data_IF_878706067057
#
_entry.id   IF_878706067057
#
_cell.length_a   1.000
_cell.length_b   1.000
_cell.length_c   1.000
_cell.angle_alpha   90.00
_cell.angle_beta   90.00
_cell.angle_gamma   90.00
#
_symmetry.space_group_name_H-M   'P 1'
#
loop_
_entity.id
_entity.type
_entity.pdbx_description
1 polymer ?
#
# COMPACT_ATOMS: atom_id res chain seq x y z
N UNK A 1 7.95 -20.08 -1.97
CA UNK A 1 9.02 -21.03 -1.15
C UNK A 1 9.22 -19.73 0.42
N UNK A 2 9.06 -20.78 1.12
CA UNK A 2 9.05 -20.40 2.69
C UNK A 2 10.43 -20.15 3.21
N UNK A 3 10.62 -18.53 3.18
CA UNK A 3 11.67 -18.09 3.83
C UNK A 3 11.47 -18.27 5.68
N UNK A 4 12.55 -18.63 6.29
CA UNK A 4 12.70 -19.23 7.48
C UNK A 4 12.64 -17.80 8.28
N UNK A 5 11.45 -17.73 9.87
CA UNK A 5 11.15 -16.68 10.53
C UNK A 5 12.57 -16.13 10.69
N UNK A 6 13.80 -16.43 10.86
CA UNK A 6 14.74 -15.33 11.34
C UNK A 6 15.97 -14.46 9.87
N UNK A 7 15.57 -14.70 8.26
CA UNK A 7 15.97 -14.38 7.40
C UNK A 7 14.85 -13.15 6.75
N UNK A 8 14.03 -13.00 7.33
CA UNK A 8 12.66 -11.39 6.50
C UNK A 8 13.52 -10.40 7.65
N UNK A 9 13.72 -10.26 8.72
CA UNK A 9 14.02 -8.96 9.74
C UNK A 9 15.50 -8.51 9.21
N UNK A 10 16.21 -9.54 8.49
CA UNK A 10 17.31 -9.23 8.16
C UNK A 10 17.34 -8.94 6.79
N UNK A 11 16.77 -8.93 6.01
CA UNK A 11 16.38 -8.65 4.94
C UNK A 11 15.79 -7.53 4.66
N UNK A 12 14.62 -7.11 5.41
CA UNK A 12 14.22 -5.77 5.44
C UNK A 12 15.31 -4.84 6.33
N UNK A 13 16.19 -5.26 7.04
CA UNK A 13 17.54 -4.77 8.07
C UNK A 13 18.37 -4.32 6.66
N UNK A 14 18.68 -5.59 6.32
CA UNK A 14 19.68 -5.22 5.21
C UNK A 14 19.55 -3.77 4.07
N UNK A 15 18.20 -4.20 3.74
CA UNK A 15 17.48 -2.70 2.52
C UNK A 15 17.62 -1.66 3.07
N UNK A 16 16.80 -1.65 3.73
CA UNK A 16 17.21 -0.41 4.94
C UNK A 16 18.52 -0.11 5.50
N UNK A 17 19.27 -0.61 5.87
CA UNK A 17 20.48 -0.54 6.17
C UNK A 17 21.30 0.18 4.98
N UNK A 18 21.16 -0.38 4.07
CA UNK A 18 21.92 0.32 3.06
C UNK A 18 22.02 1.21 2.56
N UNK A 19 20.16 1.49 2.59
CA UNK A 19 19.86 2.66 1.81
C UNK A 19 20.09 4.22 3.12
N UNK A 20 20.42 3.53 4.43
CA UNK A 20 20.86 4.38 5.47
C UNK A 20 21.93 5.04 5.06
N UNK A 21 22.97 3.94 4.67
CA UNK A 21 24.34 4.14 4.83
C UNK A 21 24.75 4.83 3.66
N UNK A 22 23.33 5.29 2.65
CA UNK A 22 23.69 6.24 1.74
C UNK A 22 23.23 7.51 1.68
N UNK A 23 22.50 7.95 2.74
CA UNK A 23 21.54 9.02 3.13
C UNK A 23 20.25 9.00 2.06
N UNK A 24 19.51 7.74 1.40
CA UNK A 24 18.56 7.65 0.81
C UNK A 24 17.84 7.40 2.19
N UNK A 25 15.85 7.59 1.77
CA UNK A 25 15.01 7.32 2.04
C UNK A 25 14.45 6.00 1.48
N UNK A 26 14.32 4.74 2.44
CA UNK A 26 13.92 3.46 1.58
C UNK A 26 12.71 3.50 1.64
N UNK A 27 11.74 3.14 0.20
CA UNK A 27 9.84 2.80 0.20
C UNK A 27 10.22 1.41 0.12
N UNK A 28 9.26 0.51 0.91
CA UNK A 28 8.83 -0.66 0.77
C UNK A 28 7.18 -0.70 0.88
N UNK A 29 7.21 -1.85 0.22
CA UNK A 29 5.50 -2.40 0.71
C UNK A 29 5.75 -3.33 1.30
N UNK A 30 4.48 -3.24 2.81
CA UNK A 30 4.24 -4.48 3.47
C UNK A 30 2.88 -5.10 2.26
N UNK A 31 3.13 -6.27 1.93
CA UNK A 31 2.13 -6.98 0.89
C UNK A 31 1.81 -8.37 0.86
N UNK A 32 1.62 -8.72 2.42
CA UNK A 32 1.77 -10.40 3.00
C UNK A 32 0.31 -10.34 3.94
N UNK A 33 -0.63 -9.64 4.09
CA UNK A 33 -2.15 -10.07 4.81
C UNK A 33 -2.66 -11.18 4.47
N UNK A 34 -3.26 -12.18 5.48
CA UNK A 34 -3.62 -13.00 5.24
C UNK A 34 -5.05 -12.92 4.22
N UNK A 35 -5.19 -13.93 3.64
CA UNK A 35 -6.24 -13.98 2.20
C UNK A 35 -6.56 -12.77 1.62
N UNK A 36 -4.78 -12.65 1.55
CA UNK A 36 -4.29 -11.00 0.67
C UNK A 36 -5.26 -10.98 -0.28
N UNK A 37 -5.97 -11.26 -1.91
CA UNK A 37 -6.71 -11.41 -2.66
C UNK A 37 -8.21 -12.26 -2.41
N UNK A 38 -8.97 -11.66 -1.67
CA UNK A 38 -10.25 -12.15 -1.40
C UNK A 38 -11.17 -11.84 -3.00
N UNK A 39 -10.97 -11.11 -3.64
CA UNK A 39 -11.93 -10.87 -5.08
C UNK A 39 -11.56 -11.14 -6.49
N UNK A 40 -10.06 -11.56 -6.36
CA UNK A 40 -9.96 -11.40 -7.85
C UNK A 40 -9.06 -12.72 -8.14
N UNK A 41 -7.85 -12.79 -7.24
CA UNK A 41 -7.39 -14.38 -7.11
C UNK A 41 -6.13 -14.02 -8.07
N UNK A 42 -5.63 -13.11 -8.25
CA UNK A 42 -4.79 -12.79 -9.28
C UNK A 42 -3.47 -12.60 -8.80
N UNK A 43 -3.37 -12.27 -7.54
CA UNK A 43 -2.57 -11.92 -6.40
C UNK A 43 -2.36 -12.96 -5.13
N UNK A 44 -3.28 -13.73 -5.53
CA UNK A 44 -3.23 -14.94 -3.89
C UNK A 44 -2.09 -15.19 -3.49
N UNK A 45 -1.95 -15.00 -2.63
CA UNK A 45 -1.48 -15.37 -1.39
C UNK A 45 -1.25 -14.72 0.37
N UNK A 46 0.01 -14.07 0.84
CA UNK A 46 -0.28 -13.96 1.79
C UNK A 46 -0.38 -14.70 2.94
N UNK A 47 0.15 -14.36 4.50
CA UNK A 47 0.65 -14.94 5.67
C UNK A 47 -0.43 -16.34 5.12
N UNK A 48 -0.10 -17.20 6.27
CA UNK A 48 -0.75 -19.08 6.48
C UNK A 48 -2.29 -18.27 7.10
N UNK A 49 -2.12 -17.39 7.94
CA UNK A 49 -2.81 -16.97 9.06
C UNK A 49 -2.55 -15.77 9.81
N UNK A 50 -4.06 -14.87 10.16
CA UNK A 50 -3.63 -13.80 10.85
C UNK A 50 -2.65 -13.53 11.56
N UNK A 51 -2.35 -15.07 12.88
CA UNK A 51 -1.24 -14.86 13.74
C UNK A 51 0.07 -14.86 13.01
N UNK A 52 0.15 -15.60 12.25
CA UNK A 52 1.31 -15.89 11.06
C UNK A 52 1.87 -14.47 10.49
N UNK A 53 0.45 -13.43 10.01
CA UNK A 53 0.74 -12.04 9.42
C UNK A 53 1.19 -11.02 10.35
N UNK A 54 0.86 -11.12 11.98
CA UNK A 54 0.96 -10.47 13.14
C UNK A 54 2.49 -10.47 13.17
N UNK A 55 2.76 -11.78 13.63
CA UNK A 55 4.36 -12.37 13.45
C UNK A 55 5.51 -11.81 12.48
N UNK A 56 5.15 -11.44 10.83
CA UNK A 56 5.42 -11.00 10.06
C UNK A 56 5.92 -9.92 10.34
N UNK A 57 4.64 -9.24 10.62
CA UNK A 57 5.19 -7.57 10.56
C UNK A 57 5.88 -6.87 11.58
N UNK A 58 5.79 -7.99 12.71
CA UNK A 58 6.90 -7.76 14.08
C UNK A 58 8.17 -7.60 13.36
N UNK A 59 8.73 -8.73 12.71
CA UNK A 59 9.62 -9.06 11.71
C UNK A 59 10.19 -7.74 11.17
N UNK A 60 8.96 -7.58 10.32
CA UNK A 60 9.52 -6.53 9.07
C UNK A 60 9.82 -5.13 9.89
N UNK A 61 8.72 -4.47 10.92
CA UNK A 61 8.52 -3.56 11.68
C UNK A 61 10.11 -3.51 12.41
N UNK A 62 10.45 -4.15 13.00
CA UNK A 62 11.66 -4.64 13.99
C UNK A 62 13.04 -4.60 13.18
N UNK A 63 12.77 -5.26 11.92
CA UNK A 63 14.13 -5.04 10.73
C UNK A 63 14.20 -3.96 10.02
N UNK A 64 13.07 -3.01 10.20
CA UNK A 64 13.19 -1.29 9.69
C UNK A 64 14.02 -0.60 11.13
N UNK A 65 13.80 -0.59 12.60
CA UNK A 65 14.01 -0.40 13.99
C UNK A 65 13.75 1.20 13.99
N UNK A 66 14.80 2.05 14.50
CA UNK A 66 14.64 3.26 14.56
C UNK A 66 14.71 4.40 13.22
N UNK A 67 15.29 3.59 12.36
CA UNK A 67 15.93 3.83 11.30
C UNK A 67 14.31 4.27 9.86
N UNK A 68 14.64 6.11 9.36
CA UNK A 68 13.75 6.65 8.40
C UNK A 68 13.06 5.80 7.35
N UNK A 69 12.09 5.41 7.14
CA UNK A 69 11.50 4.61 5.88
C UNK A 69 10.33 5.63 5.25
N UNK A 70 9.64 5.03 4.53
CA UNK A 70 8.52 5.23 3.89
C UNK A 70 7.84 3.49 3.79
N UNK A 71 6.63 2.91 4.39
CA UNK A 71 6.12 1.55 4.38
C UNK A 71 4.93 2.48 3.66
N UNK A 72 4.29 1.27 2.48
CA UNK A 72 3.31 1.17 1.77
C UNK A 72 2.59 -0.15 2.39
N UNK A 73 1.40 0.12 3.25
CA UNK A 73 0.99 -1.30 4.05
C UNK A 73 -0.52 -1.41 3.47
N UNK A 74 -0.13 -2.74 2.52
CA UNK A 74 -1.35 -3.78 2.48
C UNK A 74 -1.77 -3.21 1.17
N UNK A 75 -1.28 -3.22 0.16
CA UNK A 75 -2.34 -2.61 -1.49
C UNK A 75 -3.37 -3.34 -1.75
N UNK A 76 -4.65 -3.05 -1.70
CA UNK A 76 -5.64 -3.79 -2.20
C UNK A 76 -6.88 -3.54 -0.79
N UNK A 77 -6.13 -3.81 0.28
CA UNK A 77 -6.78 -4.48 1.36
C UNK A 77 -8.15 -3.53 1.25
N UNK A 78 -8.15 -2.45 1.22
CA UNK A 78 -9.76 -1.86 1.90
C UNK A 78 -9.97 -1.50 0.36
N UNK A 79 -9.70 -1.54 -0.79
CA UNK A 79 -10.59 -1.78 -2.07
C UNK A 79 -11.46 -3.10 -2.19
N UNK A 80 -10.89 -4.30 -1.85
CA UNK A 80 -11.36 -5.12 -2.13
C UNK A 80 -12.71 -5.76 -1.16
N UNK A 81 -13.23 -4.86 0.16
CA UNK A 81 -14.50 -4.98 1.07
C UNK A 81 -15.41 -5.18 0.42
N UNK A 82 -15.99 -4.81 -0.75
CA UNK A 82 -16.55 -5.09 -1.81
C UNK A 82 -17.35 -6.31 -2.35
N UNK A 83 -16.27 -7.38 -1.82
CA UNK A 83 -16.51 -8.80 -2.06
C UNK A 83 -16.35 -9.81 -0.82
N UNK A 84 -16.04 -8.70 0.45
CA UNK A 84 -16.00 -9.72 1.97
C UNK A 84 -17.46 -9.26 2.88
N UNK A 85 -17.65 -10.93 3.45
CA UNK A 85 -18.62 -10.42 4.07
C UNK A 85 -17.86 -9.53 5.68
N UNK A 86 -19.15 -9.27 6.91
CA UNK A 86 -18.51 -8.52 7.73
C UNK A 86 -17.84 -8.93 8.62
N UNK A 87 -17.48 -10.30 8.73
CA UNK A 87 -16.89 -10.83 9.59
C UNK A 87 -14.98 -11.06 9.03
N UNK A 88 -15.17 -11.10 7.75
CA UNK A 88 -14.05 -10.70 7.44
C UNK A 88 -13.18 -9.37 6.93
N UNK A 89 -14.32 -8.53 6.76
CA UNK A 89 -13.88 -6.86 6.78
C UNK A 89 -13.39 -6.93 7.79
N UNK A 90 -14.34 -7.41 9.18
CA UNK A 90 -13.46 -7.23 10.85
C UNK A 90 -11.92 -7.94 11.42
N UNK A 91 -12.20 -9.30 10.57
CA UNK A 91 -10.27 -9.48 10.78
C UNK A 91 -9.57 -8.96 10.19
N UNK A 92 -9.93 -8.24 8.56
CA UNK A 92 -9.17 -7.51 7.93
C UNK A 92 -8.71 -6.19 8.85
N UNK A 93 -9.73 -5.31 9.35
CA UNK A 93 -9.18 -4.40 10.24
C UNK A 93 -8.55 -4.55 10.89
N UNK A 94 -8.82 -5.76 12.22
CA UNK A 94 -7.50 -6.40 13.48
C UNK A 94 -6.72 -6.57 13.00
N UNK A 95 -6.21 -7.48 11.97
CA UNK A 95 -4.89 -7.50 10.91
C UNK A 95 -4.08 -5.72 10.60
N UNK A 96 -4.99 -4.95 9.98
CA UNK A 96 -4.11 -3.69 9.49
C UNK A 96 -3.77 -2.77 10.90
N UNK A 97 -4.86 -2.11 11.63
CA UNK A 97 -4.52 -1.64 13.09
C UNK A 97 -3.64 -1.90 13.92
N UNK A 98 -3.09 -3.81 13.40
CA UNK A 98 -2.60 -4.57 15.02
C UNK A 98 -1.10 -4.16 13.98
N UNK A 99 -1.11 -4.10 12.85
CA UNK A 99 0.11 -4.35 12.36
C UNK A 99 0.82 -2.18 11.94
N UNK A 100 -0.30 -1.40 12.16
CA UNK A 100 -0.05 -0.02 12.43
C UNK A 100 0.60 0.16 14.05
N UNK A 101 0.10 -0.27 14.63
CA UNK A 101 0.46 -0.49 16.19
C UNK A 101 1.85 -1.30 16.33
N UNK A 102 1.95 -1.94 15.96
CA UNK A 102 3.39 -2.59 15.73
C UNK A 102 4.62 -1.74 15.26
N UNK A 103 4.19 -1.24 14.01
CA UNK A 103 4.97 -0.23 13.12
C UNK A 103 5.35 1.07 14.21
N UNK A 104 4.58 1.42 14.87
CA UNK A 104 4.72 2.92 15.90
C UNK A 104 5.41 2.12 17.36
N UNK A 105 5.43 1.01 17.68
CA UNK A 105 6.42 0.26 18.57
C UNK A 105 7.82 0.28 18.52
N UNK A 106 7.74 -0.61 17.38
CA UNK A 106 9.32 -0.86 16.98
C UNK A 106 9.98 0.15 15.69
N UNK A 107 8.90 0.81 14.70
CA UNK A 107 10.02 1.46 13.64
C UNK A 107 9.29 3.49 13.90
N UNK A 108 9.53 3.54 14.84
CA UNK A 108 8.28 5.21 15.03
C UNK A 108 9.25 6.01 14.05
N UNK A 109 10.21 6.29 13.61
CA UNK A 109 10.68 6.90 12.79
C UNK A 109 10.03 6.31 10.82
N UNK A 110 9.44 5.74 10.71
CA UNK A 110 8.94 5.00 9.58
C UNK A 110 7.82 5.74 9.51
N UNK A 111 7.49 6.35 8.02
CA UNK A 111 5.91 6.78 7.39
C UNK A 111 5.38 5.83 7.00
N UNK A 112 4.33 5.14 7.79
CA UNK A 112 3.47 3.95 7.32
C UNK A 112 2.36 4.82 6.54
N UNK A 113 1.81 4.38 5.51
CA UNK A 113 0.76 5.07 4.13
C UNK A 113 -0.23 3.59 4.62
N UNK A 114 -1.23 3.40 4.79
CA UNK A 114 -2.47 2.89 4.89
C UNK A 114 -3.10 2.97 3.14
N UNK A 115 -2.87 1.67 2.67
CA UNK A 115 -3.26 1.67 1.29
C UNK A 115 -5.11 1.95 0.99
N UNK A 116 -5.18 2.74 0.01
CA UNK A 116 -6.51 3.31 -0.08
C UNK A 116 -7.41 2.99 -1.56
N UNK A 117 -6.71 1.99 -2.24
CA UNK A 117 -7.33 1.74 -3.46
C UNK A 117 -6.82 2.99 -4.61
N UNK A 118 -8.14 3.15 -5.38
CA UNK A 118 -8.15 4.14 -6.45
C UNK A 118 -9.13 4.86 -6.53
N UNK A 119 -8.70 6.40 -7.14
CA UNK A 119 -10.70 7.26 -7.88
C UNK A 119 -11.57 5.72 -8.18
N UNK A 120 -11.19 5.24 -8.92
CA UNK A 120 -12.18 4.15 -9.28
C UNK A 120 -12.78 3.35 -8.66
N UNK A 121 -12.90 2.65 -7.50
CA UNK A 121 -12.71 1.72 -6.70
C UNK A 121 -14.22 1.99 -5.70
N UNK A 122 -13.70 2.81 -4.95
CA UNK A 122 -14.95 3.64 -4.19
C UNK A 122 -15.04 4.52 -3.98
N UNK A 123 -16.17 5.24 -3.54
CA UNK A 123 -16.55 6.80 -3.33
C UNK A 123 -15.62 7.43 -1.97
N UNK A 124 -15.55 8.25 -2.30
CA UNK A 124 -14.18 9.10 -1.40
C UNK A 124 -14.93 9.00 0.23
N UNK A 125 -16.19 9.39 0.39
CA UNK A 125 -16.84 8.94 1.79
C UNK A 125 -16.86 7.81 2.28
N UNK A 126 -17.09 6.66 1.11
CA UNK A 126 -16.51 4.78 1.76
C UNK A 126 -15.40 4.87 2.27
N UNK A 127 -14.34 5.05 1.41
CA UNK A 127 -12.96 5.10 1.65
C UNK A 127 -12.65 5.76 2.74
N UNK A 128 -13.11 7.30 3.11
CA UNK A 128 -12.78 7.65 4.09
C UNK A 128 -13.38 6.88 5.58
N UNK A 129 -14.59 6.06 5.67
CA UNK A 129 -14.73 5.68 6.77
C UNK A 129 -14.11 3.97 6.97
N UNK A 130 -14.15 3.49 5.36
CA UNK A 130 -12.77 2.27 5.83
C UNK A 130 -11.71 2.54 6.05
N UNK A 131 -10.64 3.60 6.02
CA UNK A 131 -8.97 3.82 6.63
C UNK A 131 -9.70 4.69 7.71
N UNK A 132 -10.70 5.17 8.50
CA UNK A 132 -10.79 5.37 9.53
C UNK A 132 -10.74 4.21 10.37
N UNK A 133 -11.68 3.18 10.21
CA UNK A 133 -12.23 2.35 10.90
C UNK A 133 -11.15 0.88 10.99
N UNK A 134 -10.01 1.02 10.02
CA UNK A 134 -8.91 0.80 9.62
C UNK A 134 -7.85 0.88 10.05
N UNK A 135 -8.06 2.22 11.19
CA UNK A 135 -7.37 2.69 12.21
C UNK A 135 -6.17 3.86 12.03
N UNK A 136 -6.61 4.59 10.02
CA UNK A 136 -5.53 5.43 9.82
C UNK A 136 -5.08 6.50 10.80
N UNK A 137 -5.56 6.86 11.76
CA UNK A 137 -5.53 8.13 12.81
C UNK A 137 -3.41 7.36 13.02
N UNK A 138 -3.34 6.43 13.42
CA UNK A 138 -2.11 5.51 13.73
C UNK A 138 -1.33 5.89 12.33
N UNK A 139 -1.32 5.60 11.28
CA UNK A 139 -0.66 6.14 10.18
C UNK A 139 -0.15 6.99 10.03
N UNK A 140 1.00 7.56 9.31
CA UNK A 140 1.13 8.62 8.84
C UNK A 140 0.30 9.12 7.73
N UNK A 141 -0.48 8.37 6.63
CA UNK A 141 -0.99 8.98 5.59
C UNK A 141 -1.67 7.75 4.86
N UNK A 142 -2.35 8.10 3.93
CA UNK A 142 -2.47 6.66 3.35
C UNK A 142 -2.21 6.70 2.02
N UNK A 143 -2.10 5.61 0.65
CA UNK A 143 -1.63 5.63 -0.41
C UNK A 143 -2.78 5.48 -1.71
N UNK A 144 -2.32 6.07 -2.95
CA UNK A 144 -3.08 5.54 -3.89
C UNK A 144 -2.35 5.34 -5.10
N UNK A 145 -3.16 4.68 -6.04
CA UNK A 145 -3.14 4.39 -6.82
C UNK A 145 -1.64 2.95 -7.50
N UNK A 146 -1.88 1.94 -6.14
CA UNK A 146 -0.09 1.55 -6.46
C UNK A 146 -1.19 0.17 -7.74
N UNK A 147 -0.11 0.20 -8.21
CA UNK A 147 0.26 -0.72 -9.67
C UNK A 147 -0.98 -0.52 -10.65
N UNK A 148 -1.72 0.84 -10.52
CA UNK A 148 -2.77 1.41 -11.21
C UNK A 148 -2.81 2.80 -12.20
N UNK A 149 -3.22 3.37 -13.12
CA UNK A 149 -3.06 3.58 -14.30
C UNK A 149 -3.56 5.47 -13.85
N UNK A 150 -4.53 5.66 -13.46
CA UNK A 150 -5.44 6.94 -12.88
C UNK A 150 -4.39 8.15 -12.91
N UNK A 151 -4.54 9.21 -13.49
CA UNK A 151 -4.22 10.18 -13.64
C UNK A 151 -3.43 10.68 -12.42
N UNK A 152 -1.95 11.35 -12.09
CA UNK A 152 -2.15 12.08 -10.81
C UNK A 152 -3.22 12.99 -10.56
N UNK A 153 -4.05 13.85 -11.69
CA UNK A 153 -5.00 14.66 -11.14
C UNK A 153 -6.18 13.91 -10.72
N UNK A 154 -6.34 12.72 -11.03
CA UNK A 154 -7.25 11.79 -10.67
C UNK A 154 -7.43 11.93 -9.10
N UNK A 155 -5.76 11.17 -9.11
CA UNK A 155 -5.77 10.69 -7.64
C UNK A 155 -5.75 11.54 -6.81
N UNK A 156 -5.35 13.12 -7.08
CA UNK A 156 -5.13 14.23 -6.37
C UNK A 156 -6.62 15.17 -5.84
N UNK A 157 -7.15 14.86 -6.85
CA UNK A 157 -8.73 14.94 -6.51
C UNK A 157 -9.19 14.24 -5.69
N UNK A 158 -8.95 12.99 -6.02
CA UNK A 158 -9.47 12.02 -5.36
C UNK A 158 -9.30 11.98 -3.64
N UNK A 159 -7.77 11.94 -3.24
CA UNK A 159 -7.09 12.11 -2.25
C UNK A 159 -7.60 12.95 -1.09
N UNK A 160 -8.27 14.83 -1.63
CA UNK A 160 -8.46 15.76 -1.28
C UNK A 160 -9.49 15.42 -1.00
N UNK A 161 -10.67 14.86 -1.98
CA UNK A 161 -12.39 14.09 -1.63
C UNK A 161 -12.20 13.63 0.18
N UNK A 162 -11.50 12.35 -0.07
CA UNK A 162 -11.13 11.25 0.80
C UNK A 162 -11.07 12.27 2.46
N UNK A 163 -9.72 13.20 2.32
CA UNK A 163 -9.63 14.01 3.24
C UNK A 163 -10.65 14.87 4.06
N UNK A 164 -11.41 15.62 2.94
CA UNK A 164 -12.41 15.95 3.03
C UNK A 164 -14.02 15.41 4.09
N UNK A 165 -13.83 13.94 3.73
CA UNK A 165 -14.74 13.25 4.63
C UNK A 165 -13.84 12.60 5.70
N UNK A 166 -13.29 12.64 5.87
CA UNK A 166 -12.33 12.61 7.11
C UNK A 166 -12.22 13.75 8.04
N UNK A 167 -12.34 14.93 7.53
CA UNK A 167 -12.10 16.08 8.21
C UNK A 167 -13.86 16.21 8.93
N UNK A 168 -15.15 16.46 8.06
CA UNK A 168 -16.55 16.28 8.47
C UNK A 168 -16.69 15.19 9.65
N UNK A 169 -16.33 13.72 9.48
CA UNK A 169 -17.15 12.99 9.55
C UNK A 169 -16.14 12.80 10.95
N UNK A 170 -14.64 12.66 11.16
CA UNK A 170 -13.95 12.36 12.36
C UNK A 170 -12.90 13.50 12.58
N UNK A 171 -13.04 14.64 12.10
CA UNK A 171 -12.39 15.87 12.59
C UNK A 171 -10.59 15.26 12.49
N UNK A 172 -10.36 15.07 11.19
CA UNK A 172 -9.14 14.86 11.08
C UNK A 172 -8.11 15.34 9.27
N UNK A 173 -7.42 14.83 9.39
CA UNK A 173 -7.06 14.67 7.73
C UNK A 173 -5.19 14.27 7.85
N UNK A 174 -5.16 13.47 6.64
CA UNK A 174 -3.92 13.14 6.64
C UNK A 174 -3.54 12.97 5.56
N UNK A 175 -1.49 13.08 5.32
CA UNK A 175 -1.16 13.20 4.15
C UNK A 175 -1.43 11.71 3.43
N UNK A 176 -1.51 11.91 1.96
CA UNK A 176 -1.11 11.21 0.70
C UNK A 176 -0.02 10.99 -0.44
N UNK A 177 0.15 9.67 -0.60
CA UNK A 177 1.04 9.50 -1.76
C UNK A 177 0.45 8.55 -2.82
N UNK A 178 1.13 9.15 -4.21
CA UNK A 178 0.32 8.34 -5.38
C UNK A 178 1.49 7.66 -5.75
N UNK A 179 1.17 6.23 -6.05
CA UNK A 179 1.85 5.71 -7.21
C UNK A 179 1.43 6.16 -8.73
N UNK A 180 3.05 6.90 -9.71
CA UNK A 180 3.03 7.48 -10.63
C UNK A 180 4.26 6.72 -11.63
N UNK A 181 4.08 5.37 -11.04
CA UNK A 181 4.69 4.26 -11.52
C UNK A 181 4.83 4.10 -13.47
N UNK A 182 3.14 3.91 -13.68
CA UNK A 182 2.59 3.86 -15.14
C UNK A 182 1.92 4.41 -15.44
N UNK A 183 1.15 6.23 -14.53
CA UNK A 183 0.02 6.54 -15.21
C UNK A 183 0.25 7.87 -15.67
N UNK A 184 1.36 8.27 -16.59
CA UNK A 184 2.15 8.74 -17.36
C UNK A 184 0.90 8.92 -19.13
N UNK A 185 -0.30 8.11 -18.68
CA UNK A 185 -0.76 8.32 -20.18
C UNK A 185 -2.31 7.52 -20.09
N UNK A 186 -2.38 7.82 -18.11
CA UNK A 186 -3.90 7.63 -17.66
C UNK A 186 -4.46 6.15 -17.64
N UNK A 187 -5.72 5.67 -17.22
CA UNK A 187 -5.91 4.34 -17.24
C UNK A 187 -6.91 4.55 -19.05
N UNK A 188 -7.09 3.52 -20.11
CA UNK A 188 -7.60 2.69 -20.42
C UNK A 188 -9.18 1.52 -19.70
N UNK A 189 -9.46 2.21 -18.36
CA UNK A 189 -10.03 1.30 -18.13
C UNK A 189 -9.84 -0.59 -17.32
N UNK A 190 -8.42 -0.68 -18.29
CA UNK A 190 -7.87 -2.01 -18.24
C UNK A 190 -6.92 -1.58 -17.19
N UNK A 191 -6.87 -2.88 -16.06
CA UNK A 191 -5.75 -2.76 -15.04
C UNK A 191 -4.53 -3.70 -15.43
N UNK A 192 -4.89 -5.07 -16.02
CA UNK A 192 -3.92 -5.75 -16.14
C UNK A 192 -3.12 -6.06 -17.39
N UNK A 193 -2.05 -5.79 -17.16
CA UNK A 193 -0.74 -5.44 -18.40
C UNK A 193 -1.52 -4.74 -19.66
N UNK A 194 -2.32 -3.35 -19.37
CA UNK A 194 -2.50 -2.27 -20.28
C UNK A 194 -1.99 -2.21 -21.37
N UNK A 195 -1.92 -2.16 -23.49
CA UNK A 195 -0.75 -1.72 -23.91
C UNK A 195 -1.05 0.03 -23.81
N UNK A 196 0.09 0.81 -24.27
CA UNK A 196 -0.02 2.02 -24.61
C UNK A 196 0.40 2.80 -23.10
N UNK A 197 0.27 2.39 -21.97
CA UNK A 197 0.67 2.71 -21.09
C UNK A 197 2.33 3.56 -21.02
N UNK A 198 2.47 4.73 -20.15
CA UNK A 198 3.34 5.46 -20.28
C UNK A 198 4.26 5.50 -18.25
N UNK A 199 5.54 5.71 -18.66
CA UNK A 199 5.92 5.69 -16.96
C UNK A 199 5.37 7.15 -16.61
N UNK A 200 4.81 7.64 -15.52
CA UNK A 200 4.60 8.82 -15.03
C UNK A 200 5.53 9.87 -14.55
N UNK A 201 5.24 10.62 -13.54
CA UNK A 201 6.04 11.54 -13.01
C UNK A 201 7.08 10.59 -12.10
N UNK A 202 8.30 11.40 -12.55
CA UNK A 202 9.36 10.43 -11.46
C UNK A 202 8.72 10.52 -9.99
N UNK A 203 10.06 9.56 -8.99
CA UNK A 203 9.19 9.62 -7.50
C UNK A 203 10.05 11.14 -7.19
N UNK A 204 9.31 12.30 -6.29
CA UNK A 204 9.74 13.49 -5.71
C UNK A 204 8.55 13.53 -4.58
N UNK A 205 9.12 14.90 -3.82
CA UNK A 205 7.83 15.19 -2.90
C UNK A 205 7.25 16.65 -3.64
N UNK A 206 5.96 16.57 -2.74
CA UNK A 206 4.99 17.36 -3.77
C UNK A 206 4.12 16.92 -4.92
N UNK A 207 3.79 17.95 -5.73
CA UNK A 207 2.80 17.41 -7.23
C UNK A 207 1.29 17.19 -6.79
N UNK A 208 1.16 17.60 -5.92
CA UNK A 208 -0.32 17.71 -5.75
C UNK A 208 -0.93 16.25 -4.66
N UNK A 209 0.64 15.54 -3.78
CA UNK A 209 0.35 14.85 -2.82
C UNK A 209 1.23 15.25 -2.14
N UNK A 210 1.42 14.54 -1.03
CA UNK A 210 2.79 14.80 -0.44
C UNK A 210 3.91 14.17 -0.95
N UNK A 211 3.62 12.81 -1.67
CA UNK A 211 4.64 12.52 -2.64
C UNK A 211 4.29 11.82 -4.19
N UNK A 212 4.59 11.40 -4.51
CA UNK A 212 4.57 10.88 -5.89
C UNK A 212 5.90 10.04 -6.02
N UNK A 213 5.44 8.34 -5.65
CA UNK A 213 6.37 7.38 -5.50
C UNK A 213 6.00 6.46 -6.44
N UNK A 214 7.16 5.87 -7.39
CA UNK A 214 7.26 4.39 -8.19
C UNK A 214 7.47 3.67 -7.42
N UNK A 215 6.00 3.04 -7.33
CA UNK A 215 5.85 1.75 -6.22
C UNK A 215 5.58 1.02 -6.99
N UNK A 216 4.83 0.32 -8.03
CA UNK A 216 5.16 -0.42 -8.94
C UNK A 216 6.64 -0.39 -9.79
N UNK A 217 7.12 -1.44 -9.97
CA UNK A 217 8.89 -1.43 -10.61
C UNK A 217 7.60 -1.19 -11.90
N UNK A 218 8.15 -0.15 -12.84
CA UNK A 218 7.91 -0.45 -14.44
C UNK A 218 8.32 -1.62 -14.91
N UNK A 219 7.87 -2.27 -15.96
CA UNK A 219 8.25 -3.34 -16.76
C UNK A 219 7.90 -4.50 -15.55
N UNK A 220 7.74 -5.07 -14.55
CA UNK A 220 7.21 -6.49 -13.95
C UNK A 220 5.47 -6.15 -14.36
N UNK A 221 5.33 -7.59 -14.62
CA UNK A 221 3.84 -8.06 -15.03
C UNK A 221 3.30 -7.90 -13.72
N UNK A 222 1.68 -7.12 -14.26
CA UNK A 222 0.44 -7.21 -13.63
C UNK A 222 0.21 -9.13 -12.98
N UNK A 223 0.65 -10.24 -13.82
CA UNK A 223 -0.40 -11.13 -13.78
C UNK A 223 -0.14 -11.43 -15.15
N UNK A 224 -0.86 -13.24 -15.21
CA UNK A 224 -1.18 -13.70 -16.29
C UNK A 224 -2.36 -13.45 -17.05
N UNK A 225 -1.78 -12.00 -17.79
CA UNK A 225 -3.21 -10.99 -18.24
C UNK A 225 -3.52 -11.75 -19.91
N UNK A 226 -3.24 -13.05 -20.47
CA UNK A 226 -3.41 -13.24 -21.79
C UNK A 226 -2.34 -12.96 -22.37
N UNK A 227 -1.35 -12.11 -22.00
CA UNK A 227 -0.16 -11.44 -23.41
C UNK A 227 0.91 -11.53 -22.73
N UNK A 228 1.47 -12.63 -22.14
CA UNK A 228 2.62 -13.38 -21.48
C UNK A 228 2.81 -13.82 -20.37
N UNK A 229 3.47 -14.50 -19.92
CA UNK A 229 3.73 -15.14 -18.81
C UNK A 229 3.91 -14.32 -17.86
N UNK A 230 2.87 -13.97 -16.55
CA UNK A 230 3.62 -13.00 -15.48
C UNK A 230 4.88 -13.15 -14.82
N UNK A 231 5.16 -12.23 -14.01
CA UNK A 231 6.55 -12.04 -13.65
C UNK A 231 6.63 -12.39 -11.96
N UNK A 232 7.33 -13.29 -11.85
CA UNK A 232 7.05 -13.95 -10.55
C UNK A 232 7.91 -13.33 -9.30
N UNK A 233 7.61 -12.38 -8.17
CA UNK A 233 8.88 -11.85 -7.16
C UNK A 233 8.97 -13.10 -6.60
#
# INVERSE_FOLDING_TARGET
MSWPRHSRGTATGAYVGAADARDKLPVLVAYNIYNRDYCGGHSAGGASSASAYANWIAQFAGGIAGRPAVVVLEPDSLGDYGCMNQAQIDERRAMLTGALAEFNRQAPNTWVCLDSGNPAWASAATMAQRLNEAGLRQAHGFSLNISNYLTTGENTAYGNAVNNELRARYSYTKPFVVDTSHNGNGSNGQWCNPSGRKIGTPTQLGGGAEMLLWIKAPGESDGNCGAGNGSSV
#
